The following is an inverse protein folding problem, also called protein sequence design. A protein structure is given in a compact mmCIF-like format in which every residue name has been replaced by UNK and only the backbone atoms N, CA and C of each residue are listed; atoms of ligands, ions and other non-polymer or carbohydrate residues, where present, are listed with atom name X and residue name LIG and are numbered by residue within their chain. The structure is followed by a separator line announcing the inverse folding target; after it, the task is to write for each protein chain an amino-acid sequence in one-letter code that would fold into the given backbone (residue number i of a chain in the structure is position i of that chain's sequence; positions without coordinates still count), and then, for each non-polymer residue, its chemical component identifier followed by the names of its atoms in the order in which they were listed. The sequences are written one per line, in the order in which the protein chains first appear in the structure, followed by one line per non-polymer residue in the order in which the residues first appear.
data_IF_411672777707
#
_entry.id   IF_411672777707
#
_cell.length_a   1.000
_cell.length_b   1.000
_cell.length_c   1.000
_cell.angle_alpha   90.00
_cell.angle_beta   90.00
_cell.angle_gamma   90.00
#
_symmetry.space_group_name_H-M   'P 1'
#
loop_
_entity.id
_entity.type
_entity.pdbx_description
1 polymer ?
#
# COMPACT_ATOMS: atom_id res chain seq x y z
N UNK A 1 20.31 18.27 -21.19
CA UNK A 1 19.86 17.34 -20.51
C UNK A 1 20.03 17.46 -19.09
N UNK A 2 19.22 17.95 -19.04
CA UNK A 2 18.85 18.13 -17.15
C UNK A 2 18.28 16.45 -17.12
N UNK A 3 19.45 15.87 -16.18
CA UNK A 3 19.02 14.82 -15.52
C UNK A 3 17.78 14.78 -14.10
N UNK A 4 16.75 14.13 -14.36
CA UNK A 4 15.92 14.38 -13.18
C UNK A 4 16.20 12.96 -12.35
N UNK A 5 16.99 13.41 -11.57
CA UNK A 5 17.61 12.43 -10.17
C UNK A 5 17.04 12.82 -9.10
N UNK A 6 15.80 12.32 -8.75
CA UNK A 6 15.13 12.56 -7.19
C UNK A 6 14.02 11.76 -7.11
N UNK A 7 13.48 10.36 -7.43
CA UNK A 7 12.36 9.47 -6.22
C UNK A 7 13.42 8.55 -6.07
N UNK A 8 13.87 8.39 -5.13
CA UNK A 8 13.91 7.08 -4.47
C UNK A 8 13.73 6.39 -4.62
N UNK A 9 14.14 5.28 -6.35
CA UNK A 9 13.11 4.20 -6.27
C UNK A 9 13.06 2.87 -5.28
N UNK A 10 12.85 2.80 -4.05
CA UNK A 10 11.68 2.05 -3.37
C UNK A 10 11.41 0.49 -4.75
N UNK A 11 12.36 -0.29 -4.63
CA UNK A 11 12.46 -0.80 -5.65
C UNK A 11 11.37 -1.87 -5.38
N UNK A 12 9.99 -1.80 -5.61
CA UNK A 12 8.49 -2.64 -5.54
C UNK A 12 8.77 -3.77 -7.08
N UNK A 13 9.07 -5.06 -6.63
CA UNK A 13 8.56 -6.22 -7.67
C UNK A 13 7.86 -5.54 -8.94
N UNK A 14 8.31 -6.00 -9.92
CA UNK A 14 8.38 -5.34 -11.70
C UNK A 14 6.77 -5.40 -11.50
N UNK A 15 6.39 -4.19 -11.92
CA UNK A 15 5.13 -3.91 -12.62
C UNK A 15 4.22 -3.49 -11.54
N UNK A 16 4.71 -3.42 -10.40
CA UNK A 16 3.79 -2.66 -9.51
C UNK A 16 4.29 -1.16 -9.49
N UNK A 17 3.26 -0.33 -9.36
CA UNK A 17 3.58 1.21 -9.22
C UNK A 17 3.17 2.02 -7.66
N UNK A 18 3.55 3.19 -7.20
CA UNK A 18 3.05 4.12 -6.59
C UNK A 18 2.04 4.62 -6.99
N UNK A 19 0.61 4.82 -6.90
CA UNK A 19 -0.29 5.60 -7.74
C UNK A 19 0.37 6.98 -6.52
N UNK A 20 0.60 8.18 -7.55
CA UNK A 20 0.17 9.55 -7.05
C UNK A 20 -1.08 9.52 -6.30
N UNK A 21 -0.68 9.65 -4.96
CA UNK A 21 -1.72 9.92 -3.74
C UNK A 21 -2.72 10.89 -4.26
N UNK A 22 -3.17 10.88 -4.47
CA UNK A 22 -4.11 12.07 -5.11
C UNK A 22 -4.46 13.44 -3.95
N UNK A 23 -3.78 13.98 -4.00
CA UNK A 23 -3.52 15.25 -3.29
C UNK A 23 -4.22 15.35 -2.27
N UNK A 24 -4.21 15.18 -0.89
CA UNK A 24 -4.61 15.12 -0.28
C UNK A 24 -4.36 16.99 0.20
N UNK A 25 -5.36 17.94 -0.03
CA UNK A 25 -5.99 19.02 -0.29
C UNK A 25 -5.40 19.50 1.02
N UNK A 26 -4.26 20.09 1.15
CA UNK A 26 -3.61 20.57 2.18
C UNK A 26 -4.59 21.61 3.37
N UNK A 27 -5.35 20.86 3.97
CA UNK A 27 -6.17 21.74 5.10
C UNK A 27 -6.94 20.96 6.05
N UNK A 28 -5.76 20.72 6.95
CA UNK A 28 -5.77 20.97 8.25
C UNK A 28 -4.52 19.67 8.77
N UNK A 29 -3.57 20.88 9.57
CA UNK A 29 -2.45 20.01 10.32
C UNK A 29 -2.27 18.42 10.14
N UNK A 30 -0.72 18.12 9.76
CA UNK A 30 -0.35 16.53 10.03
C UNK A 30 -0.93 15.78 9.20
N UNK A 31 -1.77 15.65 7.69
CA UNK A 31 -2.06 14.37 7.35
C UNK A 31 -0.56 13.69 6.66
N UNK A 32 -0.61 12.21 7.74
CA UNK A 32 0.30 10.99 7.38
C UNK A 32 0.08 10.74 6.11
N UNK A 33 0.09 11.01 5.15
CA UNK A 33 -0.29 10.10 3.83
C UNK A 33 -0.52 8.90 3.55
N UNK A 34 -1.43 8.56 3.18
CA UNK A 34 -1.61 7.32 2.69
C UNK A 34 -1.08 6.44 1.26
N UNK A 35 -0.21 5.16 1.25
CA UNK A 35 0.06 5.25 0.27
C UNK A 35 -0.61 4.31 -0.58
N UNK A 36 -1.18 4.48 -2.35
CA UNK A 36 -1.28 3.40 -2.75
C UNK A 36 -0.59 3.01 -3.91
N UNK A 37 -0.49 1.48 -3.60
CA UNK A 37 0.58 0.55 -5.09
C UNK A 37 -0.56 0.09 -5.88
N UNK A 38 -0.84 0.07 -7.28
CA UNK A 38 -1.31 -0.15 -8.37
C UNK A 38 -0.40 -1.28 -9.10
N UNK A 39 -1.12 -2.72 -8.83
CA UNK A 39 -0.52 -3.70 -10.30
C UNK A 39 -0.44 -3.56 -11.58
N UNK A 40 -0.20 -2.88 -12.49
CA UNK A 40 -0.55 -2.67 -13.91
C UNK A 40 -0.61 -4.06 -14.93
N UNK A 41 -1.55 -3.71 -15.50
CA UNK A 41 -2.57 -4.74 -15.99
C UNK A 41 -3.78 -6.13 -14.98
N UNK A 42 -3.72 -5.65 -13.59
CA UNK A 42 -4.19 -6.29 -12.93
C UNK A 42 -5.36 -5.57 -11.55
N UNK A 43 -6.72 -5.67 -11.54
CA UNK A 43 -7.37 -4.71 -10.88
C UNK A 43 -7.57 -5.20 -9.15
N UNK A 44 -5.78 -4.68 -9.09
CA UNK A 44 -5.71 -5.03 -8.00
C UNK A 44 -4.38 -4.03 -7.63
N UNK A 45 -4.52 -3.80 -5.90
CA UNK A 45 -3.89 -3.02 -5.19
C UNK A 45 -3.44 -2.81 -3.79
N UNK A 46 -2.58 -2.33 -3.43
CA UNK A 46 -2.40 -2.17 -2.06
C UNK A 46 -2.22 -1.13 -0.97
N UNK A 47 -2.94 -0.49 -0.33
CA UNK A 47 -3.40 0.62 0.47
C UNK A 47 -2.42 0.04 1.62
N UNK A 48 -1.63 1.68 2.02
CA UNK A 48 -0.47 1.32 2.94
C UNK A 48 -1.57 3.05 3.98
N UNK A 49 -1.83 2.98 5.27
CA UNK A 49 -2.24 3.88 6.07
C UNK A 49 -2.54 4.00 7.46
N UNK A 50 -2.41 5.03 8.04
CA UNK A 50 -2.90 5.26 9.23
C UNK A 50 -4.16 4.32 10.16
N UNK A 51 -3.67 3.39 10.55
CA UNK A 51 -4.86 2.97 12.14
C UNK A 51 -6.09 3.80 12.62
N UNK A 52 -5.43 5.21 12.92
CA UNK A 52 -6.28 5.62 13.18
C UNK A 52 -6.29 7.69 12.53
N UNK A 53 -7.69 7.83 12.26
CA UNK A 53 -7.76 9.40 11.82
C UNK A 53 -6.39 10.11 12.19
N UNK A 54 -6.33 10.77 11.30
CA UNK A 54 -5.77 11.85 11.22
C UNK A 54 -5.61 13.10 12.56
N UNK A 55 -5.31 13.32 13.76
CA UNK A 55 -5.51 13.83 14.77
C UNK A 55 -4.48 14.31 15.52
N UNK A 56 -4.28 15.77 15.40
CA UNK A 56 -3.32 16.60 16.41
C UNK A 56 -2.67 15.53 18.23
N UNK A 57 -3.10 14.34 19.00
CA UNK A 57 -2.98 13.40 19.52
C UNK A 57 -2.79 11.99 19.04
N UNK A 58 -3.51 11.53 18.09
CA UNK A 58 -3.09 10.08 17.62
C UNK A 58 -1.86 9.77 17.85
N UNK A 59 -1.99 8.94 19.06
CA UNK A 59 -0.86 8.53 19.87
C UNK A 59 -0.42 7.29 19.63
N UNK A 60 -0.89 7.02 18.57
CA UNK A 60 -0.33 5.62 17.78
C UNK A 60 0.60 5.57 16.22
N UNK A 61 1.48 4.94 16.70
CA UNK A 61 2.56 4.65 15.09
C UNK A 61 2.01 3.82 14.63
N UNK A 62 0.34 3.61 14.47
CA UNK A 62 0.27 2.40 13.80
C UNK A 62 0.02 1.92 12.36
N UNK A 63 -0.16 1.47 11.13
CA UNK A 63 -0.62 1.43 10.22
C UNK A 63 -1.27 0.19 9.52
N UNK A 64 -2.03 0.58 9.08
CA UNK A 64 -2.81 -0.50 8.40
C UNK A 64 -2.07 -0.95 6.52
N UNK A 65 -2.06 -2.23 6.37
CA UNK A 65 -1.75 -2.66 5.21
C UNK A 65 -3.33 -3.72 4.68
N UNK A 66 -3.81 -2.99 3.38
CA UNK A 66 -4.92 -3.55 3.44
C UNK A 66 -4.74 -3.55 1.64
N UNK A 67 -5.41 -4.95 1.16
CA UNK A 67 -5.26 -5.12 -0.11
C UNK A 67 -6.73 -4.21 -0.89
N UNK A 68 -6.82 -3.96 -1.98
CA UNK A 68 -7.54 -3.48 -2.24
C UNK A 68 -7.95 -4.17 -3.93
N UNK A 69 -9.63 -4.86 -4.06
CA UNK A 69 -9.92 -5.09 -5.18
C UNK A 69 -10.80 -4.21 -6.33
N UNK A 70 -10.53 -4.26 -8.04
CA UNK A 70 -11.21 -3.31 -8.50
C UNK A 70 -11.19 -2.15 -8.72
N UNK A 71 -11.59 -0.60 -8.79
CA UNK A 71 -11.32 0.68 -8.94
C UNK A 71 -10.45 0.96 -7.58
N UNK A 72 -9.84 2.00 -7.77
CA UNK A 72 -9.00 1.93 -6.58
C UNK A 72 -9.75 3.55 -5.62
N UNK A 73 -10.27 3.96 -6.67
CA UNK A 73 -10.89 5.14 -6.22
C UNK A 73 -12.57 4.88 -5.54
N UNK A 74 -12.87 4.05 -5.68
CA UNK A 74 -13.99 3.05 -5.44
C UNK A 74 -13.75 1.54 -5.63
N UNK A 75 -13.59 0.87 -4.45
CA UNK A 75 -13.04 -0.52 -4.35
C UNK A 75 -13.85 -0.98 -3.68
N UNK A 76 -14.14 -1.99 -4.73
CA UNK A 76 -15.55 -3.39 -4.82
C UNK A 76 -15.16 -3.61 -3.72
N UNK A 77 -13.98 -4.21 -3.03
CA UNK A 77 -13.42 -5.19 -1.54
C UNK A 77 -12.35 -4.01 -1.21
N UNK A 78 -11.95 -4.40 0.10
CA UNK A 78 -10.85 -3.82 0.72
C UNK A 78 -10.88 -5.22 1.67
N UNK A 79 -9.43 -5.86 1.99
CA UNK A 79 -9.34 -7.05 2.76
C UNK A 79 -8.11 -6.70 3.45
N UNK A 80 -8.13 -6.56 4.73
CA UNK A 80 -6.67 -6.04 5.98
C UNK A 80 -6.41 -7.06 5.91
N UNK A 81 -4.69 -6.40 5.26
CA UNK A 81 -3.55 -7.49 5.42
C UNK A 81 -2.87 -7.60 7.01
N UNK A 82 -2.47 -6.25 7.56
CA UNK A 82 -1.55 -5.97 8.78
C UNK A 82 -2.08 -4.90 9.29
N UNK A 83 -1.90 -4.71 10.75
CA UNK A 83 -1.81 -3.74 11.30
C UNK A 83 0.08 -3.89 12.14
N UNK A 84 0.33 -2.67 11.86
CA UNK A 84 1.82 -2.92 12.37
C UNK A 84 2.31 -1.70 12.87
N UNK A 85 3.28 -1.61 13.93
CA UNK A 85 4.17 -0.12 14.27
C UNK A 85 4.99 -0.16 13.27
N UNK A 86 4.58 1.20 12.67
CA UNK A 86 5.40 1.90 12.33
C UNK A 86 5.62 2.24 10.71
N UNK A 87 5.61 3.00 9.95
CA UNK A 87 5.65 3.31 8.64
C UNK A 87 6.33 2.44 7.72
N UNK A 88 7.03 2.04 8.32
CA UNK A 88 8.29 1.05 7.20
C UNK A 88 8.01 -0.43 7.40
N UNK A 89 7.55 -0.53 8.78
CA UNK A 89 6.81 -2.18 9.38
C UNK A 89 6.11 -2.16 8.02
N UNK A 90 4.59 -1.62 7.67
CA UNK A 90 3.91 -1.63 7.05
C UNK A 90 4.73 -1.47 5.36
N UNK A 91 5.07 -0.77 5.45
CA UNK A 91 5.74 -0.75 3.97
C UNK A 91 6.82 -2.10 3.18
N UNK A 92 7.17 -2.77 4.59
CA UNK A 92 8.05 -4.15 4.40
C UNK A 92 6.98 -5.63 4.26
N UNK A 93 5.74 -4.97 4.94
CA UNK A 93 4.70 -6.35 4.55
C UNK A 93 3.77 -5.93 3.53
N UNK A 94 3.57 -4.64 2.98
CA UNK A 94 3.13 -4.12 1.68
C UNK A 94 4.39 -5.13 0.51
N UNK A 95 5.49 -5.08 0.92
CA UNK A 95 6.72 -5.14 -0.41
C UNK A 95 6.29 -7.15 0.00
N UNK A 96 6.50 -7.55 0.87
CA UNK A 96 6.29 -8.89 1.38
C UNK A 96 5.50 -9.53 0.69
N UNK A 97 3.82 -8.88 0.58
CA UNK A 97 2.83 -9.30 -0.36
C UNK A 97 3.10 -9.24 -1.58
N UNK A 98 3.65 -7.83 -2.04
CA UNK A 98 3.49 -7.87 -3.72
C UNK A 98 4.69 -9.18 -3.88
N UNK A 99 5.81 -9.57 -3.59
CA UNK A 99 6.81 -10.76 -4.01
C UNK A 99 5.88 -11.70 -3.75
N UNK A 100 5.42 -12.28 -2.86
CA UNK A 100 4.28 -13.51 -2.58
C UNK A 100 3.15 -13.28 -3.61
N UNK A 101 2.19 -12.58 -4.16
CA UNK A 101 1.57 -12.14 -5.23
C UNK A 101 2.35 -12.18 -6.46
N UNK A 102 3.18 -11.86 -6.93
CA UNK A 102 4.21 -12.17 -8.01
C UNK A 102 4.49 -13.63 -8.40
N UNK A 103 5.22 -14.33 -7.19
CA UNK A 103 4.98 -15.71 -6.84
C UNK A 103 3.99 -16.71 -7.23
N UNK A 104 2.96 -15.93 -6.79
CA UNK A 104 1.43 -16.95 -6.84
C UNK A 104 1.08 -17.00 -8.61
N UNK A 105 0.53 -17.99 -8.88
CA UNK A 105 -0.43 -18.58 -10.00
C UNK A 105 -1.46 -18.60 -9.92
N UNK A 106 -2.81 -18.57 -10.66
CA UNK A 106 -4.07 -19.13 -10.80
C UNK A 106 -5.21 -18.02 -10.09
N UNK A 107 -6.52 -18.22 -10.00
CA UNK A 107 -7.87 -17.32 -9.51
C UNK A 107 -7.01 -16.72 -7.78
N UNK A 108 -6.78 -18.06 -7.24
CA UNK A 108 -6.47 -18.03 -5.73
C UNK A 108 -5.26 -16.74 -5.38
N UNK A 109 -4.64 -16.52 -6.06
CA UNK A 109 -3.30 -15.69 -6.37
C UNK A 109 -3.39 -14.89 -5.03
N UNK A 110 -4.23 -13.76 -5.02
CA UNK A 110 -4.30 -12.65 -3.65
C UNK A 110 -4.52 -13.34 -2.24
N UNK A 111 -5.02 -14.43 -2.17
CA UNK A 111 -5.50 -15.41 -1.05
C UNK A 111 -3.92 -16.13 -0.59
N UNK A 112 -3.36 -16.59 -1.59
CA UNK A 112 -1.96 -16.73 -1.67
C UNK A 112 -0.61 -16.09 -1.05
N UNK A 113 -1.04 -15.05 -1.54
CA UNK A 113 0.14 -13.41 -0.65
C UNK A 113 -0.54 -13.15 0.27
N UNK A 114 -1.55 -12.75 0.70
CA UNK A 114 -1.95 -12.94 1.88
C UNK A 114 -2.24 -13.97 3.26
N UNK A 115 -1.87 -14.92 2.44
CA UNK A 115 -1.44 -16.65 3.20
C UNK A 115 -0.17 -16.11 4.02
N UNK A 116 0.55 -15.59 2.99
CA UNK A 116 2.29 -15.61 2.80
C UNK A 116 2.60 -14.64 3.74
N UNK A 117 1.89 -13.73 4.07
CA UNK A 117 2.81 -11.94 5.04
C UNK A 117 1.68 -12.35 6.21
N UNK A 118 1.01 -13.20 6.57
CA UNK A 118 0.28 -13.54 7.75
C UNK A 118 0.68 -14.34 8.77
N UNK A 119 1.61 -15.13 8.18
CA UNK A 119 2.60 -16.10 9.33
C UNK A 119 3.45 -15.32 10.08
#
# INVERSE_FOLDING_TARGET
MVGSDTSDDESFPVGWSEAESMEAMPSTDDARASVLYEREGAEVGLRVFPSEPNVPHADTDRWRVGVVQGSFDNPDRMDPIADVEGRDEALDVARSFMEAYEDAEGADRIERAMEAVSQ
#
